data_IF_594027504678
#
_entry.id   IF_594027504678
#
_cell.length_a   1.000
_cell.length_b   1.000
_cell.length_c   1.000
_cell.angle_alpha   90.00
_cell.angle_beta   90.00
_cell.angle_gamma   90.00
#
_symmetry.space_group_name_H-M   'P 1'
#
loop_
_entity.id
_entity.type
_entity.pdbx_description
1 polymer ?
#
# COMPACT_ATOMS: atom_id res chain seq x y z
N UNK A 1 1.26 -34.74 -20.59
CA UNK A 1 0.68 -34.85 -22.01
C UNK A 1 0.16 -33.74 -22.53
N UNK A 2 1.00 -32.84 -23.29
CA UNK A 2 0.86 -31.82 -23.53
C UNK A 2 -0.24 -31.27 -24.28
N UNK A 3 -1.04 -30.64 -24.53
CA UNK A 3 -1.65 -29.44 -25.42
C UNK A 3 -2.20 -28.17 -24.99
N UNK A 4 -1.34 -27.47 -26.14
CA UNK A 4 -1.73 -26.01 -26.57
C UNK A 4 -3.29 -25.99 -27.51
N UNK A 5 -3.83 -24.76 -27.39
CA UNK A 5 -4.40 -24.22 -28.05
C UNK A 5 -4.01 -22.24 -28.31
N UNK A 6 -3.33 -22.02 -28.74
CA UNK A 6 -3.48 -21.65 -30.94
C UNK A 6 -3.68 -19.93 -30.63
N UNK A 7 -2.74 -19.13 -30.94
CA UNK A 7 -3.26 -18.17 -31.43
C UNK A 7 -3.44 -17.74 -32.98
N UNK A 8 -4.09 -16.76 -33.09
CA UNK A 8 -4.76 -15.83 -34.48
C UNK A 8 -4.92 -14.59 -34.62
N UNK A 9 -4.53 -13.57 -35.16
CA UNK A 9 -3.62 -13.19 -36.16
C UNK A 9 -3.16 -11.57 -35.98
N UNK A 10 -2.76 -10.99 -36.49
CA UNK A 10 -2.60 -9.47 -37.06
C UNK A 10 -2.85 -9.72 -37.99
N UNK A 11 -3.78 -8.07 -38.31
CA UNK A 11 -4.54 -7.19 -39.43
C UNK A 11 -3.28 -6.12 -39.11
N UNK A 12 -2.32 -6.29 -40.70
CA UNK A 12 -1.51 -4.91 -41.64
C UNK A 12 -2.52 -4.30 -42.16
N UNK A 13 -2.80 -2.94 -42.43
CA UNK A 13 -3.10 -2.36 -43.22
C UNK A 13 -2.72 -1.06 -43.55
N UNK A 14 -1.68 -1.22 -44.31
CA UNK A 14 -0.61 0.28 -44.58
C UNK A 14 -2.16 1.00 -45.16
N UNK A 15 -2.28 2.35 -44.94
CA UNK A 15 -3.04 3.59 -46.08
C UNK A 15 -2.01 4.47 -46.49
N UNK A 16 -1.78 4.20 -47.77
CA UNK A 16 -0.98 5.78 -48.58
C UNK A 16 -1.87 6.92 -48.33
N UNK A 17 -0.93 7.85 -48.46
CA UNK A 17 -1.11 9.14 -48.73
C UNK A 17 -0.59 9.68 -49.53
N UNK A 18 -1.54 10.23 -50.44
CA UNK A 18 -1.34 10.92 -51.87
C UNK A 18 -1.95 12.61 -51.78
N UNK A 19 -0.85 13.39 -52.26
CA UNK A 19 -0.70 14.79 -52.01
C UNK A 19 -2.01 15.92 -52.88
N UNK A 20 -2.99 16.62 -52.21
CA UNK A 20 -3.47 17.60 -52.90
C UNK A 20 -3.89 18.37 -51.77
N UNK A 21 -3.98 19.95 -51.80
CA UNK A 21 -3.30 20.98 -52.99
C UNK A 21 -3.36 22.22 -52.12
N UNK A 22 -2.69 22.85 -52.33
CA UNK A 22 -3.13 24.26 -51.37
C UNK A 22 -3.97 25.42 -52.72
N UNK A 23 -4.55 25.93 -51.46
CA UNK A 23 -5.39 27.51 -52.33
C UNK A 23 -5.52 28.32 -51.01
N UNK A 24 -5.21 29.26 -51.04
CA UNK A 24 -5.31 30.38 -50.60
C UNK A 24 -6.53 31.24 -50.01
N UNK A 25 -7.25 31.35 -48.97
CA UNK A 25 -7.34 32.96 -48.88
C UNK A 25 -8.05 33.73 -47.81
N UNK A 26 -7.48 35.28 -46.99
CA UNK A 26 -6.88 35.68 -46.11
C UNK A 26 -8.03 36.87 -45.45
N UNK A 27 -7.97 37.00 -44.26
CA UNK A 27 -8.60 38.41 -43.48
C UNK A 27 -9.42 37.70 -42.51
N UNK A 28 -9.70 37.84 -41.25
CA UNK A 28 -9.73 38.87 -40.86
C UNK A 28 -8.94 38.86 -39.08
N UNK A 29 -8.46 40.29 -39.03
CA UNK A 29 -7.93 40.51 -37.55
C UNK A 29 -8.76 40.98 -36.94
N UNK A 30 -8.08 40.63 -35.65
CA UNK A 30 -8.17 41.60 -34.19
C UNK A 30 -9.55 41.99 -33.78
N UNK A 31 -9.42 40.79 -32.28
CA UNK A 31 -10.41 41.74 -31.02
C UNK A 31 -9.29 41.17 -29.82
N UNK A 32 -8.48 41.48 -29.57
CA UNK A 32 -8.42 40.59 -27.99
C UNK A 32 -8.84 42.55 -26.99
N UNK A 33 -9.44 41.92 -25.93
CA UNK A 33 -9.40 42.62 -25.00
C UNK A 33 -10.48 41.68 -23.42
N UNK A 34 -10.15 42.12 -22.22
CA UNK A 34 -10.88 41.40 -20.90
C UNK A 34 -11.44 39.90 -21.02
N UNK A 35 -10.66 39.26 -20.34
CA UNK A 35 -11.07 38.73 -19.01
C UNK A 35 -9.05 38.48 -18.40
N UNK A 36 -9.02 38.85 -17.62
CA UNK A 36 -8.31 38.27 -16.31
C UNK A 36 -8.89 37.90 -15.21
N UNK A 37 -8.39 36.86 -14.49
CA UNK A 37 -7.19 36.30 -13.96
C UNK A 37 -7.62 34.88 -13.63
N UNK A 38 -6.86 34.03 -13.52
CA UNK A 38 -6.06 33.27 -12.41
C UNK A 38 -5.55 32.40 -13.33
N UNK A 39 -3.74 32.80 -12.39
CA UNK A 39 -2.71 32.48 -13.45
C UNK A 39 -2.45 30.91 -13.19
N UNK A 40 -1.90 29.63 -14.30
CA UNK A 40 -1.30 28.97 -14.24
C UNK A 40 0.33 29.39 -14.76
N UNK A 41 1.16 29.60 -14.26
CA UNK A 41 2.50 30.08 -14.73
C UNK A 41 3.26 28.61 -15.02
N UNK A 42 3.89 28.52 -15.99
CA UNK A 42 5.26 27.82 -16.61
C UNK A 42 5.89 27.75 -16.00
N UNK A 43 6.87 26.74 -15.08
CA UNK A 43 8.20 27.10 -14.71
C UNK A 43 9.11 26.71 -16.00
N UNK A 44 9.49 28.16 -16.65
CA UNK A 44 10.70 27.99 -17.83
C UNK A 44 11.74 29.23 -17.53
N UNK A 45 12.92 28.90 -16.73
CA UNK A 45 14.35 29.96 -17.07
C UNK A 45 14.33 30.48 -15.40
N UNK A 46 15.17 30.78 -14.57
CA UNK A 46 16.25 31.47 -13.82
C UNK A 46 17.87 30.36 -14.00
N UNK A 47 18.56 30.48 -14.86
CA UNK A 47 19.62 30.01 -14.56
C UNK A 47 20.42 31.59 -14.71
N UNK A 48 21.81 31.76 -13.94
CA UNK A 48 22.57 32.73 -14.01
C UNK A 48 22.38 33.56 -12.87
N UNK A 49 22.83 33.91 -11.23
CA UNK A 49 23.67 34.56 -11.03
C UNK A 49 23.62 33.58 -9.53
N UNK A 50 24.81 33.23 -9.47
CA UNK A 50 25.08 33.41 -7.56
C UNK A 50 26.01 32.30 -7.40
N UNK A 51 27.48 32.86 -7.85
CA UNK A 51 28.74 32.18 -7.64
C UNK A 51 28.80 32.92 -6.16
N UNK A 52 28.64 32.42 -5.05
CA UNK A 52 29.42 32.46 -3.91
C UNK A 52 28.68 32.92 -2.32
N UNK A 53 28.33 31.59 -2.87
CA UNK A 53 27.86 30.62 -1.59
C UNK A 53 28.21 28.82 -1.55
N UNK A 54 29.33 28.94 -0.91
CA UNK A 54 29.33 27.13 -1.33
C UNK A 54 28.53 26.39 -0.06
N UNK A 55 27.36 26.74 -0.36
CA UNK A 55 26.08 26.19 0.11
C UNK A 55 25.76 24.23 -1.02
N UNK A 56 26.62 23.51 -0.49
CA UNK A 56 26.71 22.03 -1.05
C UNK A 56 25.40 21.80 0.14
N UNK A 57 24.52 21.27 -1.25
CA UNK A 57 23.15 20.60 -1.01
C UNK A 57 23.72 19.12 -0.09
N UNK A 58 23.38 19.09 1.31
CA UNK A 58 23.29 17.54 1.44
C UNK A 58 23.37 16.83 0.69
N UNK A 59 24.43 16.25 0.18
CA UNK A 59 24.15 14.61 -0.42
C UNK A 59 22.77 14.20 0.76
N UNK A 60 21.70 13.48 -0.28
CA UNK A 60 20.96 12.52 0.13
C UNK A 60 21.60 11.78 0.95
N UNK A 61 21.20 11.14 2.34
CA UNK A 61 21.78 10.08 3.04
C UNK A 61 20.79 8.86 2.55
N UNK A 62 21.61 7.85 2.25
CA UNK A 62 21.51 6.75 1.59
C UNK A 62 19.96 6.22 2.38
N UNK A 63 19.01 5.75 1.67
CA UNK A 63 17.96 5.08 2.48
C UNK A 63 18.14 4.05 2.47
N UNK A 64 18.60 3.05 3.22
CA UNK A 64 19.23 1.02 2.91
C UNK A 64 18.12 0.95 4.15
N UNK A 65 17.11 1.27 4.77
CA UNK A 65 16.45 0.11 5.72
C UNK A 65 14.65 0.95 4.61
N UNK A 66 14.41 0.57 3.98
CA UNK A 66 13.66 0.64 2.93
C UNK A 66 12.44 -0.64 3.03
N UNK A 67 11.39 -0.77 3.03
CA UNK A 67 9.98 -1.57 2.80
C UNK A 67 9.52 -1.56 1.72
N UNK A 68 8.79 -2.39 1.52
CA UNK A 68 8.75 -4.02 1.75
C UNK A 68 10.07 -4.84 1.40
N UNK A 69 9.98 -5.73 2.12
CA UNK A 69 11.28 -6.88 1.77
C UNK A 69 10.89 -8.36 1.60
N UNK A 70 11.79 -9.16 1.12
CA UNK A 70 11.66 -10.62 1.08
C UNK A 70 11.98 -10.63 2.03
N UNK A 71 10.97 -11.79 2.81
CA UNK A 71 11.26 -12.56 4.43
C UNK A 71 11.80 -13.61 3.83
N UNK A 72 13.06 -14.42 4.52
CA UNK A 72 13.55 -15.14 4.25
C UNK A 72 12.87 -16.54 5.43
N UNK A 73 12.89 -17.52 5.03
CA UNK A 73 12.62 -19.12 5.87
C UNK A 73 13.69 -18.53 7.12
N UNK A 74 13.07 -18.73 8.16
CA UNK A 74 13.95 -18.72 9.24
C UNK A 74 13.66 -19.61 10.71
N UNK A 75 14.26 -19.99 11.13
CA UNK A 75 14.06 -20.57 12.75
C UNK A 75 13.68 -19.86 13.91
N UNK A 76 12.38 -20.61 13.91
CA UNK A 76 11.73 -19.94 15.01
C UNK A 76 12.13 -19.16 16.26
N UNK A 77 12.37 -18.33 16.97
CA UNK A 77 13.22 -17.65 18.11
C UNK A 77 12.21 -17.36 19.06
N UNK A 78 12.41 -17.89 20.33
CA UNK A 78 11.54 -17.73 21.66
C UNK A 78 11.16 -16.18 21.90
N UNK A 79 9.75 -15.72 22.13
CA UNK A 79 9.70 -14.30 21.98
C UNK A 79 9.98 -13.93 23.53
N UNK A 80 11.14 -13.77 23.87
CA UNK A 80 11.33 -13.11 25.28
C UNK A 80 10.83 -11.27 25.39
N UNK A 81 9.15 -11.33 25.41
CA UNK A 81 8.70 -9.97 24.96
C UNK A 81 8.95 -9.16 24.23
N UNK A 82 9.75 -9.44 23.17
CA UNK A 82 9.50 -8.74 21.98
C UNK A 82 8.67 -8.32 21.06
N UNK A 83 7.20 -8.98 21.22
CA UNK A 83 5.73 -8.58 20.67
C UNK A 83 4.66 -9.08 20.93
N UNK A 84 3.96 -8.63 21.07
CA UNK A 84 2.44 -8.81 21.73
C UNK A 84 1.40 -8.38 21.17
N UNK A 85 0.59 -8.83 20.41
CA UNK A 85 -0.58 -7.87 19.90
C UNK A 85 -2.12 -8.00 20.27
N UNK A 86 -2.80 -7.38 20.86
CA UNK A 86 -4.54 -7.59 20.95
C UNK A 86 -5.10 -6.49 19.58
N UNK A 87 -6.11 -7.01 19.31
CA UNK A 87 -6.91 -5.69 18.83
C UNK A 87 -8.76 -6.31 19.17
N UNK A 88 -9.31 -5.13 19.56
CA UNK A 88 -11.05 -5.63 19.94
C UNK A 88 -11.45 -4.81 19.00
N UNK A 89 -12.53 -5.07 19.17
CA UNK A 89 -13.87 -4.46 18.00
C UNK A 89 -14.14 -3.24 18.28
N UNK A 90 -14.39 -2.25 17.49
CA UNK A 90 -14.32 -1.05 17.29
C UNK A 90 -14.87 -0.31 16.39
N UNK A 91 -15.93 0.80 16.02
CA UNK A 91 -16.44 1.72 14.86
C UNK A 91 -15.07 1.94 14.14
N UNK A 92 -15.00 1.88 12.69
CA UNK A 92 -14.11 2.22 11.67
C UNK A 92 -15.01 2.89 10.32
N UNK A 93 -14.20 4.66 10.05
CA UNK A 93 -14.73 5.07 8.98
C UNK A 93 -13.78 4.45 7.58
N UNK A 94 -14.41 3.74 6.61
CA UNK A 94 -13.89 3.24 5.17
C UNK A 94 -13.70 4.62 4.28
N UNK A 95 -12.81 4.82 4.13
CA UNK A 95 -12.71 5.85 2.84
C UNK A 95 -11.71 5.22 1.55
N UNK A 96 -12.34 5.78 0.39
CA UNK A 96 -11.63 5.72 -0.78
C UNK A 96 -10.54 7.09 -0.83
N UNK A 97 -9.18 6.45 -0.49
CA UNK A 97 -7.77 7.10 -1.15
C UNK A 97 -7.33 6.82 -2.18
N UNK A 98 -6.92 7.57 -3.13
CA UNK A 98 -6.45 8.02 -4.07
C UNK A 98 -5.69 6.63 -4.88
N UNK A 99 -5.05 5.78 -3.88
CA UNK A 99 -3.84 5.24 -3.93
C UNK A 99 -4.64 3.88 -3.22
N UNK A 100 -5.31 3.60 -2.39
CA UNK A 100 -6.23 2.39 -1.15
C UNK A 100 -7.44 2.63 -0.72
N UNK A 101 -7.92 1.80 -0.17
CA UNK A 101 -8.89 1.76 0.46
C UNK A 101 -8.61 1.74 2.21
N UNK A 102 -8.64 2.97 2.94
CA UNK A 102 -8.34 3.19 4.43
C UNK A 102 -9.38 2.93 5.23
N UNK A 103 -9.12 1.99 6.01
CA UNK A 103 -9.91 2.38 7.84
C UNK A 103 -9.60 2.99 8.48
N UNK A 104 -10.13 3.87 9.25
CA UNK A 104 -9.35 4.63 9.83
C UNK A 104 -10.13 4.02 11.39
N UNK A 105 -9.64 3.84 12.42
CA UNK A 105 -10.41 2.94 13.93
C UNK A 105 -9.25 2.86 15.19
N UNK A 106 -9.62 3.14 15.85
CA UNK A 106 -9.00 2.90 17.13
C UNK A 106 -8.37 1.08 17.70
N UNK A 107 -9.32 0.54 17.13
CA UNK A 107 -9.19 -0.96 17.32
C UNK A 107 -10.04 -1.13 18.91
N UNK A 108 -10.56 -0.52 19.74
CA UNK A 108 -11.21 -0.39 20.73
C UNK A 108 -10.31 -0.26 21.80
N UNK A 109 -10.56 0.19 23.31
CA UNK A 109 -10.36 0.32 24.45
C UNK A 109 -9.06 -0.37 24.53
N UNK A 110 -9.65 -1.97 24.27
CA UNK A 110 -8.51 -2.91 25.08
C UNK A 110 -6.90 -3.41 24.03
N UNK A 111 -7.38 -2.65 23.29
CA UNK A 111 -5.71 -3.13 21.90
C UNK A 111 -4.91 -2.24 22.30
N UNK A 112 -3.58 -3.23 21.83
CA UNK A 112 -2.33 -3.03 21.74
C UNK A 112 -1.67 -3.48 21.00
N UNK A 113 -0.24 -2.91 20.42
CA UNK A 113 0.69 -3.46 20.19
C UNK A 113 2.03 -2.94 21.11
N UNK A 114 2.39 -4.05 21.76
CA UNK A 114 3.68 -4.15 22.73
C UNK A 114 5.00 -4.75 21.44
N UNK A 115 5.96 -4.34 21.20
CA UNK A 115 7.25 -3.84 21.01
C UNK A 115 7.98 -3.41 21.74
N UNK A 116 8.94 -4.86 22.28
CA UNK A 116 9.82 -5.06 23.47
C UNK A 116 9.40 -4.09 24.63
N UNK A 117 9.78 -2.84 24.97
CA UNK A 117 9.18 -2.10 26.35
C UNK A 117 8.02 -1.06 25.37
N UNK A 118 7.72 -0.92 24.18
CA UNK A 118 7.19 0.42 23.86
C UNK A 118 6.02 0.02 22.96
N UNK A 119 4.95 0.86 23.33
CA UNK A 119 3.34 0.48 23.40
C UNK A 119 2.84 1.22 21.92
N UNK A 120 2.46 0.70 20.90
CA UNK A 120 1.60 1.71 20.14
C UNK A 120 0.34 1.59 19.69
N UNK A 121 -0.53 2.17 19.88
CA UNK A 121 -1.88 1.82 19.66
C UNK A 121 -2.40 1.90 18.22
N UNK A 122 -3.49 1.23 17.58
CA UNK A 122 -3.80 1.17 16.59
C UNK A 122 -4.28 3.06 16.03
N UNK A 123 -4.06 3.04 14.59
CA UNK A 123 -4.77 4.27 13.71
C UNK A 123 -5.06 4.19 12.88
N UNK A 124 -5.19 3.11 12.13
CA UNK A 124 -5.56 2.60 10.84
C UNK A 124 -5.03 1.03 10.63
N UNK A 125 -5.99 0.87 9.37
CA UNK A 125 -5.55 -0.43 8.25
C UNK A 125 -5.85 0.15 6.88
N UNK A 126 -4.62 -0.46 5.94
CA UNK A 126 -5.33 0.04 4.34
C UNK A 126 -4.62 -1.52 3.79
N UNK A 127 -5.32 -2.00 2.98
CA UNK A 127 -5.01 -3.07 1.75
C UNK A 127 -3.86 -2.94 0.86
N UNK A 128 -3.47 -3.73 0.38
CA UNK A 128 -2.54 -3.52 -1.10
C UNK A 128 -2.80 -4.67 -1.60
N UNK A 129 -3.21 -5.07 -2.88
CA UNK A 129 -3.02 -6.09 -4.26
C UNK A 129 -2.31 -5.52 -5.10
N UNK A 130 -0.80 -6.45 -5.74
CA UNK A 130 -0.91 -7.61 -4.76
C UNK A 130 -0.26 -7.38 -3.75
N UNK A 131 0.30 -8.33 -2.49
CA UNK A 131 0.82 -8.31 -1.24
C UNK A 131 2.27 -7.61 -1.65
N UNK A 132 2.65 -6.62 -0.86
CA UNK A 132 3.82 -5.88 -0.83
C UNK A 132 5.29 -6.88 -0.52
N UNK A 133 5.10 -7.19 0.32
CA UNK A 133 6.22 -8.38 1.29
C UNK A 133 6.04 -9.93 0.40
N UNK A 134 7.37 -10.25 0.04
CA UNK A 134 6.55 -11.93 -0.15
C UNK A 134 7.73 -12.63 1.35
N UNK A 135 7.08 -13.89 1.00
CA UNK A 135 7.96 -15.19 1.84
C UNK A 135 8.62 -16.25 1.17
N UNK A 136 10.29 -16.01 1.14
CA UNK A 136 10.88 -17.09 0.38
C UNK A 136 10.68 -17.30 -1.27
N UNK A 137 10.47 -15.67 -1.27
CA UNK A 137 10.22 -14.92 -3.03
C UNK A 137 9.19 -15.44 -3.48
N UNK A 138 8.01 -15.95 -2.45
CA UNK A 138 6.43 -15.67 -3.07
C UNK A 138 5.89 -14.45 -2.38
N UNK A 139 5.18 -14.22 -3.68
CA UNK A 139 3.73 -12.60 -3.38
C UNK A 139 2.68 -13.50 -3.46
N UNK A 140 2.15 -12.75 -2.54
CA UNK A 140 0.56 -13.24 -2.35
C UNK A 140 -0.18 -12.13 -2.71
N UNK A 141 -1.60 -12.74 -3.25
CA UNK A 141 -2.64 -12.19 -3.74
C UNK A 141 -3.15 -10.50 -2.94
N UNK A 142 -2.99 -10.69 -2.10
CA UNK A 142 -3.59 -9.31 -1.08
C UNK A 142 -2.76 -9.27 0.48
N UNK A 143 -2.50 -8.44 0.69
CA UNK A 143 -1.69 -7.75 2.28
C UNK A 143 -2.77 -6.89 2.65
N UNK A 144 -2.78 -6.79 4.24
CA UNK A 144 -3.10 -5.81 5.09
C UNK A 144 -2.41 -5.10 5.90
N UNK A 145 -1.99 -3.77 5.78
CA UNK A 145 -0.93 -3.34 6.98
C UNK A 145 -1.82 -2.69 8.31
N UNK A 146 -1.88 -3.37 9.05
CA UNK A 146 -2.25 -2.40 10.50
C UNK A 146 -1.23 -1.39 10.94
N UNK A 147 -1.54 -0.30 10.88
CA UNK A 147 -0.85 0.92 11.47
C UNK A 147 -0.79 1.65 12.53
N UNK A 148 0.46 1.37 13.49
CA UNK A 148 0.13 1.43 14.62
C UNK A 148 1.13 2.71 15.30
N UNK A 149 1.03 3.72 16.39
CA UNK A 149 1.76 5.05 16.84
C UNK A 149 2.05 4.97 18.33
N UNK A 150 2.98 5.10 18.84
CA UNK A 150 3.79 5.34 20.01
C UNK A 150 2.98 6.97 20.63
N UNK A 151 3.33 7.68 21.81
CA UNK A 151 3.44 8.74 22.48
C UNK A 151 4.32 9.63 21.64
N UNK A 152 5.26 8.99 20.85
CA UNK A 152 6.17 9.82 20.55
C UNK A 152 6.02 10.10 18.94
N UNK A 153 5.40 9.61 18.20
CA UNK A 153 4.93 9.48 17.15
C UNK A 153 5.65 8.26 15.97
N UNK A 154 6.23 7.59 16.52
CA UNK A 154 7.13 6.22 16.00
C UNK A 154 6.22 5.08 15.67
N UNK A 155 6.10 4.92 14.24
CA UNK A 155 5.20 3.81 13.46
C UNK A 155 5.75 2.93 13.73
N UNK A 156 4.77 1.78 14.04
CA UNK A 156 4.93 0.40 13.80
C UNK A 156 4.02 -0.36 12.66
N UNK A 157 4.37 -1.26 11.91
CA UNK A 157 3.22 -1.74 11.14
C UNK A 157 2.60 -3.22 11.44
N UNK A 158 1.96 -3.84 11.29
CA UNK A 158 1.54 -5.31 11.44
C UNK A 158 1.04 -5.73 10.12
N UNK A 159 1.72 -6.62 9.12
CA UNK A 159 1.36 -6.99 7.99
C UNK A 159 0.69 -8.28 8.24
N UNK A 160 -0.52 -8.51 7.90
CA UNK A 160 -1.48 -9.72 7.26
C UNK A 160 -1.46 -10.06 5.55
N UNK A 161 -0.80 -11.29 5.79
CA UNK A 161 -0.70 -12.14 4.37
C UNK A 161 -2.17 -12.13 3.79
N UNK A 162 -2.73 -12.57 2.39
CA UNK A 162 -3.76 -13.02 2.41
C UNK A 162 -3.32 -13.79 0.95
N UNK A 163 -3.66 -15.47 1.35
CA UNK A 163 -4.03 -16.60 -0.01
C UNK A 163 -5.37 -16.53 -0.83
N UNK A 164 -5.54 -16.97 -1.85
CA UNK A 164 -6.97 -17.78 -2.07
C UNK A 164 -7.44 -18.46 -1.25
N UNK A 165 -8.20 -18.86 -0.70
CA UNK A 165 -9.23 -20.06 -0.34
C UNK A 165 -9.33 -21.04 -0.87
N UNK A 166 -8.87 -22.49 -0.98
CA UNK A 166 -9.16 -23.72 -1.91
C UNK A 166 -10.55 -23.68 -2.01
N UNK A 167 -11.42 -23.25 -1.38
CA UNK A 167 -13.15 -23.41 -1.46
C UNK A 167 -13.71 -22.18 -1.99
N UNK A 168 -12.87 -21.22 -1.80
CA UNK A 168 -13.60 -19.80 -2.29
C UNK A 168 -14.25 -19.35 -1.03
N UNK A 169 -14.61 -19.85 0.48
CA UNK A 169 -14.89 -19.39 1.41
C UNK A 169 -14.39 -18.10 1.72
N UNK A 170 -15.28 -16.72 2.39
CA UNK A 170 -14.66 -15.46 2.40
C UNK A 170 -13.96 -15.33 4.25
N UNK A 171 -12.82 -14.60 4.21
CA UNK A 171 -12.86 -14.01 5.53
C UNK A 171 -13.77 -13.43 5.97
N UNK A 172 -13.83 -13.64 7.11
CA UNK A 172 -14.83 -12.75 8.32
C UNK A 172 -15.19 -11.20 8.37
N UNK A 173 -13.67 -11.20 8.48
CA UNK A 173 -13.14 -9.77 8.92
C UNK A 173 -13.35 -8.97 7.83
N UNK A 174 -12.92 -9.47 6.18
CA UNK A 174 -12.82 -8.62 4.76
C UNK A 174 -14.28 -8.29 4.49
N UNK A 175 -15.23 -9.58 5.35
CA UNK A 175 -16.70 -9.20 4.28
C UNK A 175 -17.40 -8.10 4.85
N UNK A 176 -17.11 -8.04 6.56
CA UNK A 176 -17.37 -6.58 7.31
C UNK A 176 -16.69 -5.67 6.63
N UNK A 177 -15.52 -5.60 6.50
CA UNK A 177 -14.86 -4.05 6.00
C UNK A 177 -15.51 -4.07 4.30
N UNK A 178 -15.51 -4.98 3.31
CA UNK A 178 -16.13 -4.95 2.21
C UNK A 178 -18.06 -4.10 2.01
N UNK A 179 -18.09 -4.75 3.19
CA UNK A 179 -19.74 -4.44 2.81
C UNK A 179 -19.89 -3.22 2.53
N UNK A 180 -19.73 -1.49 2.27
CA UNK A 180 -20.07 -0.58 2.14
C UNK A 180 -19.21 -0.43 0.95
N UNK A 181 -18.43 -0.81 0.20
CA UNK A 181 -17.48 -0.94 -0.69
C UNK A 181 -18.58 -0.84 -2.16
N UNK A 182 -20.26 -0.73 -2.49
CA UNK A 182 -20.94 0.06 -3.35
C UNK A 182 -20.81 1.32 -3.18
N UNK A 183 -20.80 2.22 -2.07
CA UNK A 183 -20.51 3.78 -2.02
C UNK A 183 -19.21 4.35 -2.10
N UNK A 184 -18.18 3.55 -2.68
CA UNK A 184 -16.85 4.01 -2.65
C UNK A 184 -16.36 3.91 -3.90
N UNK A 185 -17.58 4.91 -5.15
CA UNK A 185 -17.33 5.04 -6.55
C UNK A 185 -15.96 6.01 -7.25
N UNK A 186 -15.70 7.20 -6.00
CA UNK A 186 -14.41 8.22 -6.35
C UNK A 186 -13.56 7.82 -5.17
N UNK A 187 -12.70 8.60 -4.88
CA UNK A 187 -11.58 9.23 -3.95
C UNK A 187 -12.32 10.62 -3.25
N UNK A 188 -12.49 9.77 -2.06
CA UNK A 188 -13.13 10.98 -1.11
C UNK A 188 -14.47 10.18 -0.65
N UNK A 189 -14.96 9.47 -1.14
CA UNK A 189 -16.43 8.85 -0.79
C UNK A 189 -16.22 7.52 0.46
N UNK A 190 -16.68 7.96 1.57
CA UNK A 190 -16.46 7.10 2.84
C UNK A 190 -18.19 6.62 2.73
N UNK A 191 -17.50 6.03 3.67
CA UNK A 191 -18.94 5.05 5.06
C UNK A 191 -18.50 4.30 5.82
N UNK A 192 -18.99 4.36 7.22
CA UNK A 192 -19.18 4.50 8.89
C UNK A 192 -19.04 2.60 8.56
N UNK A 193 -18.26 1.96 9.42
CA UNK A 193 -19.09 0.62 10.08
C UNK A 193 -19.43 1.23 11.62
N UNK A 194 -20.61 0.75 12.44
CA UNK A 194 -20.73 1.01 13.92
C UNK A 194 -19.52 0.24 14.54
N UNK A 195 -19.38 -1.16 14.08
CA UNK A 195 -18.30 -2.40 14.45
C UNK A 195 -18.18 -2.75 13.66
N UNK A 196 -17.02 -3.52 13.62
CA UNK A 196 -15.66 -3.85 13.18
C UNK A 196 -14.74 -4.90 13.97
N UNK A 197 -15.04 -6.29 14.16
CA UNK A 197 -14.62 -7.41 14.58
C UNK A 197 -13.34 -7.84 13.99
N UNK A 198 -12.01 -7.83 14.26
CA UNK A 198 -10.89 -8.29 13.96
C UNK A 198 -10.71 -9.95 14.13
N UNK A 199 -11.69 -10.04 15.44
CA UNK A 199 -11.71 -11.57 15.81
C UNK A 199 -10.73 -13.02 15.22
N UNK A 200 -11.46 -12.79 13.87
CA UNK A 200 -11.16 -14.07 12.92
C UNK A 200 -9.55 -13.70 12.08
N UNK A 201 -9.10 -12.96 12.25
CA UNK A 201 -7.32 -12.36 11.70
C UNK A 201 -6.56 -12.93 13.22
N UNK A 202 -6.84 -13.67 14.25
CA UNK A 202 -6.45 -14.16 15.40
C UNK A 202 -4.81 -13.85 15.56
N UNK A 203 -4.52 -12.48 15.49
CA UNK A 203 -3.33 -12.38 15.51
C UNK A 203 -2.12 -12.45 16.18
N UNK A 204 -2.45 -12.52 17.43
CA UNK A 204 -1.83 -13.11 18.90
C UNK A 204 -1.59 -14.78 18.37
N UNK A 205 -2.14 -15.20 17.64
CA UNK A 205 -2.15 -16.73 17.22
C UNK A 205 -0.81 -17.11 16.62
N UNK A 206 0.14 -15.87 15.85
CA UNK A 206 0.80 -16.08 14.53
C UNK A 206 2.51 -15.85 15.03
N UNK A 207 3.67 -16.90 14.85
CA UNK A 207 4.25 -15.98 14.42
C UNK A 207 5.07 -14.91 13.82
N UNK A 208 6.02 -13.95 13.77
CA UNK A 208 6.34 -12.65 12.80
C UNK A 208 7.54 -12.93 12.86
N UNK A 209 7.33 -12.51 11.56
CA UNK A 209 8.88 -11.57 11.16
C UNK A 209 9.24 -10.01 11.45
N UNK A 210 10.66 -10.22 12.16
CA UNK A 210 10.13 -8.59 12.79
C UNK A 210 11.70 -8.14 12.21
N UNK A 211 11.05 -6.79 12.14
CA UNK A 211 12.79 -6.13 11.42
C UNK A 211 12.57 -4.75 11.49
N UNK A 212 13.32 -3.75 11.32
CA UNK A 212 13.13 -2.65 11.34
C UNK A 212 13.18 -1.90 9.87
N UNK A 213 12.20 -1.02 9.26
CA UNK A 213 12.02 -0.58 7.84
C UNK A 213 11.35 1.04 7.49
N UNK A 214 10.93 1.06 6.19
CA UNK A 214 10.43 2.31 6.28
C UNK A 214 8.56 2.18 5.78
N UNK A 215 8.19 3.21 5.89
CA UNK A 215 6.92 3.63 5.05
C UNK A 215 7.20 2.67 3.13
N UNK A 216 6.03 2.28 2.90
CA UNK A 216 5.64 1.59 1.90
C UNK A 216 5.27 2.34 0.46
N UNK A 217 4.42 3.96 0.69
CA UNK A 217 4.07 4.94 0.25
C UNK A 217 4.94 5.94 0.47
N UNK A 218 5.25 7.13 -0.28
CA UNK A 218 5.76 8.28 -0.26
C UNK A 218 6.15 8.69 1.06
N UNK A 219 6.73 9.10 1.76
CA UNK A 219 7.92 9.98 1.20
C UNK A 219 8.73 8.83 1.84
N UNK A 220 8.54 7.22 1.82
CA UNK A 220 8.99 6.19 2.00
C UNK A 220 9.94 6.19 3.52
N UNK A 221 9.47 7.53 4.38
CA UNK A 221 10.48 7.37 5.81
C UNK A 221 10.86 6.17 6.34
N UNK A 222 11.76 6.06 6.44
CA UNK A 222 12.46 4.90 7.79
C UNK A 222 12.54 5.17 9.12
N UNK A 223 12.35 3.68 9.80
CA UNK A 223 12.09 3.88 10.92
C UNK A 223 10.71 3.52 11.64
N UNK A 224 10.17 2.65 10.75
CA UNK A 224 9.01 1.66 11.01
C UNK A 224 9.46 0.37 11.45
N UNK A 225 9.12 0.24 12.96
CA UNK A 225 8.95 -1.05 13.09
C UNK A 225 8.01 -2.17 12.48
N UNK A 226 8.69 -2.74 11.81
CA UNK A 226 7.81 -4.00 11.13
C UNK A 226 7.43 -5.24 12.05
N UNK A 227 6.16 -5.38 11.71
CA UNK A 227 5.86 -7.22 12.37
C UNK A 227 4.88 -7.98 11.74
N UNK A 228 5.39 -8.71 10.50
CA UNK A 228 4.43 -9.56 9.21
C UNK A 228 4.37 -10.69 9.66
N UNK A 229 3.09 -11.01 10.03
CA UNK A 229 2.21 -12.97 10.43
C UNK A 229 3.17 -13.61 9.53
N UNK A 230 3.55 -14.49 10.19
CA UNK A 230 4.09 -15.64 9.23
C UNK A 230 2.78 -16.38 8.72
N UNK A 231 1.76 -16.16 9.75
CA UNK A 231 0.24 -16.92 8.77
C UNK A 231 0.13 -16.74 8.02
N UNK A 232 -0.49 -17.18 7.45
CA UNK A 232 -1.03 -16.10 5.57
C UNK A 232 -2.35 -16.83 5.93
N UNK A 233 -3.45 -15.67 5.89
CA UNK A 233 -4.71 -15.89 6.00
C UNK A 233 -5.56 -16.24 4.59
N UNK A 234 -6.88 -16.88 4.25
CA UNK A 234 -7.32 -16.73 3.25
C UNK A 234 -8.47 -15.72 3.18
N UNK A 235 -8.58 -15.84 2.04
CA UNK A 235 -9.54 -15.11 1.25
C UNK A 235 -10.50 -15.49 0.09
N UNK A 236 -11.72 -15.31 0.35
CA UNK A 236 -12.67 -15.11 -1.22
C UNK A 236 -12.18 -14.58 -2.75
N UNK A 237 -12.04 -15.66 -4.15
CA UNK A 237 -11.72 -14.56 -5.03
C UNK A 237 -12.64 -12.91 -5.27
N UNK A 238 -13.69 -13.51 -4.39
CA UNK A 238 -15.13 -11.85 -4.81
C UNK A 238 -14.65 -11.28 -3.82
N UNK A 239 -13.92 -11.38 -2.68
CA UNK A 239 -13.19 -10.26 -1.84
C UNK A 239 -12.27 -9.51 -2.62
N UNK A 240 -11.61 -9.98 -3.16
CA UNK A 240 -9.88 -9.35 -3.60
C UNK A 240 -10.91 -8.69 -4.67
N UNK A 241 -11.28 -9.34 -5.88
CA UNK A 241 -12.16 -8.64 -6.79
C UNK A 241 -12.94 -7.59 -6.34
N UNK A 242 -13.77 -7.07 -5.75
CA UNK A 242 -14.38 -6.22 -5.07
C UNK A 242 -13.35 -5.27 -4.30
N UNK A 243 -12.59 -5.79 -3.83
CA UNK A 243 -11.41 -4.48 -3.47
C UNK A 243 -10.53 -4.08 -5.07
N UNK A 244 -10.22 -4.72 -5.80
CA UNK A 244 -9.19 -4.43 -7.21
C UNK A 244 -10.74 -3.54 -8.00
N UNK A 245 -12.15 -3.81 -7.79
CA UNK A 245 -12.88 -3.25 -8.41
C UNK A 245 -12.93 -1.38 -7.69
N UNK A 246 -12.39 -1.05 -6.59
CA UNK A 246 -12.46 0.21 -5.68
C UNK A 246 -11.30 0.98 -6.63
N UNK A 247 -9.99 0.41 -6.37
CA UNK A 247 -8.90 0.81 -6.82
C UNK A 247 -8.34 0.87 -8.40
N UNK A 248 -9.08 -0.25 -9.13
CA UNK A 248 -8.70 -0.50 -10.35
C UNK A 248 -6.78 -0.90 -10.90
N UNK A 249 -6.25 -0.95 -9.83
CA UNK A 249 -4.51 -1.05 -10.30
C UNK A 249 -3.78 -1.54 -9.03
N UNK A 250 -2.80 -2.00 -9.76
CA UNK A 250 -1.67 -2.95 -8.76
C UNK A 250 -1.73 -1.52 -7.87
N UNK A 251 -1.44 -1.65 -6.36
CA UNK A 251 -0.81 -0.77 -5.29
C UNK A 251 0.62 -1.08 -4.55
N UNK A 252 1.18 -2.14 -4.85
CA UNK A 252 2.10 -2.76 -4.08
C UNK A 252 3.54 -1.82 -4.91
N UNK A 253 4.66 -1.81 -3.92
CA UNK A 253 5.79 -0.98 -4.28
C UNK A 253 6.65 -2.74 -4.18
N UNK A 254 7.48 -2.51 -5.52
CA UNK A 254 8.27 -3.69 -5.18
C UNK A 254 9.00 -4.28 -3.85
N UNK A 255 9.96 -5.46 -3.64
CA UNK A 255 10.21 -5.91 -3.08
C UNK A 255 11.93 -4.88 -2.71
N UNK A 256 12.35 -3.97 -1.67
CA UNK A 256 13.93 -3.43 -1.44
C UNK A 256 14.76 -4.21 -1.21
N UNK A 257 16.11 -4.13 -1.02
CA UNK A 257 17.51 -4.62 -0.77
C UNK A 257 17.05 -4.69 0.80
N UNK A 258 17.58 -6.16 1.12
CA UNK A 258 18.38 -6.04 2.92
C UNK A 258 18.98 -5.38 3.56
N UNK A 259 20.45 -4.95 2.81
CA UNK A 259 21.44 -4.46 3.30
C UNK A 259 21.36 -4.48 4.40
N UNK A 260 21.82 -5.86 4.81
CA UNK A 260 22.69 -6.61 5.85
C UNK A 260 21.83 -6.28 7.13
N UNK A 261 20.41 -5.65 6.96
CA UNK A 261 19.26 -5.74 8.28
C UNK A 261 19.21 -7.44 8.72
N UNK A 262 18.75 -7.36 9.86
CA UNK A 262 19.03 -8.50 10.85
C UNK A 262 17.18 -9.07 10.58
N UNK A 263 16.71 -9.77 10.30
CA UNK A 263 15.54 -10.30 10.02
C UNK A 263 15.03 -11.08 11.45
N UNK A 264 14.66 -10.92 12.06
CA UNK A 264 14.18 -12.40 13.21
C UNK A 264 12.72 -12.99 12.76
N UNK A 265 12.09 -14.53 12.57
CA UNK A 265 10.72 -14.98 13.19
C UNK A 265 10.69 -15.09 14.74
N UNK A 266 9.69 -14.33 15.47
CA UNK A 266 10.10 -14.67 16.66
C UNK A 266 8.31 -15.48 16.65
N UNK A 267 8.86 -16.25 17.88
CA UNK A 267 7.29 -17.06 18.17
C UNK A 267 5.96 -16.36 18.95
N UNK A 268 4.60 -16.97 18.33
CA UNK A 268 3.76 -15.92 19.03
C UNK A 268 3.55 -16.02 20.41
N UNK A 269 3.76 -17.07 21.30
CA UNK A 269 4.09 -17.33 22.67
C UNK A 269 5.54 -17.06 23.16
N UNK A 270 5.85 -17.54 24.56
CA UNK A 270 7.29 -17.59 24.89
C UNK A 270 6.94 -18.90 25.50
#
# INVERSE_FOLDING_TARGET
MWQCYATRPELTSAVALSPIGLRDHPQITTQLASFERHEFLPVLIAAVVALSSGATTPKPVPQLRQSPINLPRLSVVPNKGSFSIQLDTAPAVVSHENHTVKATWNAGAKSFLKLNSNVYNSVQFHPHAPSEHTIGGVRYPFEVHFVHQDKNKNLAVVGILFELDPNDEPNPFLDQYLSGFSQLTKPGDKFTLDSLDPSSLDVADSNVYRYPGSLTTEPYTEGVEWSVLQEVHTMSLSQLEAWESVIHHPNSRPVQPLNGRSVKLVAKKY
#
